data_IF_992989776621
#
_entry.id   IF_992989776621
#
_cell.length_a   1.000
_cell.length_b   1.000
_cell.length_c   1.000
_cell.angle_alpha   90.00
_cell.angle_beta   90.00
_cell.angle_gamma   90.00
#
_symmetry.space_group_name_H-M   'P 1'
#
loop_
_entity.id
_entity.type
_entity.pdbx_description
1 polymer ?
#
# COMPACT_ATOMS: atom_id res chain seq x y z
N UNK A 1 6.12 25.93 14.97
CA UNK A 1 6.90 25.45 15.58
C UNK A 1 7.46 24.42 15.06
N UNK A 2 6.90 23.46 14.90
CA UNK A 2 6.78 22.17 14.21
C UNK A 2 7.86 22.13 13.20
N UNK A 3 7.22 22.16 12.03
CA UNK A 3 8.25 22.86 10.67
C UNK A 3 9.49 23.22 10.83
N UNK A 4 9.79 24.70 11.61
CA UNK A 4 11.28 24.99 11.98
C UNK A 4 11.54 24.07 12.46
N UNK A 5 11.54 23.07 13.71
CA UNK A 5 12.01 22.06 14.39
C UNK A 5 12.48 21.04 13.61
N UNK A 6 11.79 21.12 12.49
CA UNK A 6 11.91 19.93 11.98
C UNK A 6 13.20 18.58 11.77
N UNK A 7 14.08 19.41 11.57
CA UNK A 7 15.59 19.32 11.71
C UNK A 7 16.18 18.12 12.92
N UNK A 8 15.92 18.34 13.33
CA UNK A 8 16.27 17.79 14.76
C UNK A 8 15.77 16.59 15.18
N UNK A 9 14.86 15.91 14.15
CA UNK A 9 14.49 14.68 13.77
C UNK A 9 15.42 14.00 13.44
N UNK A 10 16.88 14.24 13.04
CA UNK A 10 17.85 13.53 12.13
C UNK A 10 18.51 13.47 13.35
N UNK A 11 18.27 13.53 14.68
CA UNK A 11 19.07 13.49 16.08
C UNK A 11 18.24 11.97 17.00
N UNK A 12 17.06 12.12 16.52
CA UNK A 12 15.82 10.94 16.84
C UNK A 12 16.90 9.56 16.67
N UNK A 13 16.40 8.74 17.67
CA UNK A 13 16.81 7.09 17.06
C UNK A 13 15.57 6.77 16.10
N UNK A 14 16.04 5.95 14.83
CA UNK A 14 15.14 5.30 14.10
C UNK A 14 13.77 4.53 14.37
N UNK A 15 14.34 3.73 15.50
CA UNK A 15 12.82 2.70 16.67
C UNK A 15 12.24 3.44 17.07
N UNK A 16 12.76 4.77 17.37
CA UNK A 16 11.85 6.06 17.99
C UNK A 16 10.65 6.59 17.04
N UNK A 17 11.71 6.94 15.70
CA UNK A 17 10.91 7.44 14.22
C UNK A 17 9.62 6.50 13.83
N UNK A 18 9.93 5.10 13.81
CA UNK A 18 9.37 3.93 13.76
C UNK A 18 7.88 4.55 14.82
N UNK A 19 8.11 4.29 15.70
CA UNK A 19 7.24 4.02 16.82
C UNK A 19 5.95 4.95 16.78
N UNK A 20 6.51 6.49 16.71
CA UNK A 20 5.79 7.45 16.33
C UNK A 20 4.81 7.24 15.02
N UNK A 21 5.88 7.68 13.85
CA UNK A 21 5.10 7.11 12.74
C UNK A 21 3.92 6.43 12.85
N UNK A 22 4.12 5.11 13.16
CA UNK A 22 3.35 3.98 12.96
C UNK A 22 1.96 4.11 13.81
N UNK A 23 2.11 5.08 14.81
CA UNK A 23 1.02 5.52 15.79
C UNK A 23 0.24 6.60 14.98
N UNK A 24 1.32 7.57 14.43
CA UNK A 24 0.26 8.70 13.56
C UNK A 24 -0.32 8.20 12.80
N UNK A 25 -0.09 6.91 11.29
CA UNK A 25 -0.58 6.58 10.77
C UNK A 25 -1.62 5.77 10.86
N UNK A 26 -1.62 4.65 11.95
CA UNK A 26 -2.57 4.68 12.53
C UNK A 26 -4.05 5.06 13.52
N UNK A 27 -3.69 6.60 13.71
CA UNK A 27 -4.64 7.22 14.18
C UNK A 27 -6.06 7.82 13.36
N UNK A 28 -6.42 8.09 13.62
CA UNK A 28 -8.22 9.03 13.06
C UNK A 28 -7.52 10.17 12.92
N UNK A 29 -7.73 10.78 11.74
CA UNK A 29 -7.22 11.81 11.19
C UNK A 29 -5.87 11.89 10.75
N UNK A 30 -5.02 10.76 10.20
CA UNK A 30 -3.76 10.26 9.84
C UNK A 30 -3.48 10.92 8.10
N UNK A 31 -4.94 11.61 8.06
CA UNK A 31 -4.54 11.57 6.70
C UNK A 31 -4.79 13.41 6.39
N UNK A 32 -4.83 14.40 7.70
CA UNK A 32 -4.84 15.66 7.96
C UNK A 32 -3.65 15.78 8.38
N UNK A 33 -2.56 15.03 8.97
CA UNK A 33 -1.38 15.18 9.78
C UNK A 33 -1.10 15.24 8.24
N UNK A 34 -0.39 14.36 7.63
CA UNK A 34 0.13 13.83 6.18
C UNK A 34 0.30 14.78 5.33
N UNK A 35 -0.91 15.77 4.78
CA UNK A 35 -1.16 16.98 4.48
C UNK A 35 -0.21 17.83 5.25
N UNK A 36 -0.56 18.34 6.13
CA UNK A 36 0.09 19.70 7.23
C UNK A 36 1.73 19.61 7.17
N UNK A 37 2.00 18.02 7.63
CA UNK A 37 3.45 18.01 7.64
C UNK A 37 4.13 16.97 6.72
N UNK A 38 3.71 17.06 5.99
CA UNK A 38 4.85 16.51 4.58
C UNK A 38 5.96 16.50 4.77
N UNK A 39 6.60 17.99 4.97
CA UNK A 39 7.89 18.35 5.06
C UNK A 39 8.71 17.96 5.97
N UNK A 40 7.85 17.24 7.43
CA UNK A 40 8.14 16.71 8.38
C UNK A 40 8.86 15.16 8.65
N UNK A 41 7.38 14.61 7.94
CA UNK A 41 7.39 13.41 7.08
C UNK A 41 8.63 12.85 6.60
N UNK A 42 9.17 14.22 5.54
CA UNK A 42 9.98 14.12 4.75
C UNK A 42 11.87 13.63 5.38
N UNK A 43 11.84 14.17 6.92
CA UNK A 43 12.85 14.31 6.92
C UNK A 43 13.64 12.58 7.43
N UNK A 44 12.87 12.03 8.07
CA UNK A 44 13.15 10.77 8.53
C UNK A 44 12.71 9.62 7.33
N UNK A 45 12.08 9.96 5.85
CA UNK A 45 11.39 9.23 5.00
C UNK A 45 11.70 10.63 3.61
N UNK A 46 13.00 11.15 3.37
CA UNK A 46 13.26 11.72 2.19
C UNK A 46 12.37 11.42 0.67
N UNK A 47 12.48 9.93 0.84
CA UNK A 47 12.26 9.28 -0.83
C UNK A 47 10.50 9.63 -1.09
N UNK A 48 9.74 10.74 -0.22
CA UNK A 48 8.28 11.33 -0.12
C UNK A 48 8.60 12.24 -0.81
N UNK A 49 10.12 13.42 -1.22
CA UNK A 49 9.69 14.40 -1.39
C UNK A 49 9.11 14.15 -2.52
N UNK A 50 9.37 13.68 -3.71
CA UNK A 50 9.41 13.22 -5.32
C UNK A 50 7.95 13.57 -5.47
N UNK A 51 7.01 13.15 -4.19
CA UNK A 51 5.72 12.41 -4.11
C UNK A 51 4.71 13.70 -4.40
N UNK A 52 5.09 14.68 -3.73
CA UNK A 52 3.95 15.84 -3.33
C UNK A 52 4.37 16.70 -4.03
N UNK A 53 2.75 16.91 -4.93
CA UNK A 53 2.84 17.84 -5.83
C UNK A 53 2.82 17.27 -7.76
N UNK A 54 4.02 16.04 -7.02
CA UNK A 54 3.31 15.25 -8.77
C UNK A 54 2.67 14.36 -9.31
N UNK A 55 2.01 15.21 -10.51
CA UNK A 55 0.97 14.94 -11.20
C UNK A 55 1.13 13.70 -12.09
N UNK A 56 0.17 12.61 -12.02
CA UNK A 56 0.47 11.38 -12.66
C UNK A 56 -0.37 11.64 -14.16
N UNK A 57 -0.73 12.80 -14.74
CA UNK A 57 -1.17 12.67 -16.30
C UNK A 57 -2.24 11.42 -17.11
N UNK A 58 -2.70 10.89 -15.79
CA UNK A 58 -3.73 9.86 -16.22
C UNK A 58 -4.86 9.87 -16.01
N UNK A 59 -5.83 9.65 -16.85
CA UNK A 59 -7.55 9.82 -16.46
C UNK A 59 -7.60 8.97 -15.08
N UNK A 60 -7.09 7.39 -14.96
CA UNK A 60 -7.18 6.68 -13.63
C UNK A 60 -7.26 7.62 -12.46
N UNK A 61 -6.26 8.57 -12.07
CA UNK A 61 -6.14 9.35 -11.50
C UNK A 61 -6.36 11.11 -11.54
N UNK A 62 -6.95 11.67 -10.68
CA UNK A 62 -7.74 13.00 -10.65
C UNK A 62 -6.75 13.68 -9.33
N UNK A 63 -6.13 12.94 -9.07
CA UNK A 63 -4.56 13.60 -7.59
C UNK A 63 -3.55 13.46 -8.26
N UNK A 64 -2.55 14.33 -7.69
CA UNK A 64 -1.17 13.86 -7.94
C UNK A 64 -0.78 12.91 -7.16
N UNK A 65 0.41 12.50 -6.93
CA UNK A 65 1.05 10.65 -5.88
C UNK A 65 1.18 10.57 -4.62
N UNK A 66 0.85 12.25 -4.15
CA UNK A 66 1.04 12.60 -2.33
C UNK A 66 -0.56 12.70 -2.31
N UNK A 67 -1.36 13.00 -2.81
CA UNK A 67 -2.30 13.26 -2.20
C UNK A 67 -3.37 12.12 -3.25
N UNK A 68 -2.96 11.11 -3.68
CA UNK A 68 -3.16 10.10 -3.73
C UNK A 68 -3.14 9.04 -2.55
N UNK A 69 -2.01 8.64 -2.36
CA UNK A 69 -1.64 8.23 -1.04
C UNK A 69 -2.03 8.10 -0.11
N UNK A 70 -2.35 9.18 0.44
CA UNK A 70 -3.00 9.97 1.79
C UNK A 70 -4.34 9.21 1.47
N UNK A 71 -5.26 9.19 0.38
CA UNK A 71 -6.90 9.24 0.10
C UNK A 71 -6.58 7.26 0.01
N UNK A 72 -5.53 6.83 0.00
CA UNK A 72 -5.66 5.41 0.09
C UNK A 72 -5.21 5.06 1.71
N UNK A 73 -4.42 5.49 2.06
CA UNK A 73 -3.89 5.69 3.87
C UNK A 73 -5.53 5.62 4.44
N UNK A 74 -6.44 7.02 3.88
CA UNK A 74 -7.69 7.26 4.63
C UNK A 74 -8.69 6.00 4.50
N UNK A 75 -8.13 5.56 3.47
CA UNK A 75 -9.90 3.99 2.74
C UNK A 75 -9.23 2.93 3.51
N UNK A 76 -7.72 2.79 4.22
CA UNK A 76 -7.83 1.18 4.22
C UNK A 76 -7.63 1.37 6.03
N UNK A 77 -7.60 0.07 6.22
CA UNK A 77 -8.00 -0.92 7.84
C UNK A 77 -6.14 0.04 8.47
N UNK A 78 -6.88 0.76 9.70
CA UNK A 78 -5.43 0.98 10.62
C UNK A 78 -4.50 0.47 11.04
N UNK A 79 -4.34 -0.21 10.28
CA UNK A 79 -3.78 -1.65 11.07
C UNK A 79 -1.89 -0.95 10.53
N UNK A 80 -1.17 -1.17 11.60
CA UNK A 80 0.58 -1.19 10.73
C UNK A 80 0.64 -1.20 9.80
N UNK A 81 0.68 -2.60 9.29
CA UNK A 81 1.67 -3.37 7.94
C UNK A 81 0.79 -2.68 6.83
N UNK A 82 -0.71 -2.59 7.00
CA UNK A 82 -1.55 -2.28 5.89
C UNK A 82 -1.54 -0.64 5.59
N UNK A 83 -1.05 0.11 6.65
CA UNK A 83 -1.11 1.57 6.83
C UNK A 83 0.45 1.91 6.24
N UNK A 84 1.53 1.15 6.59
CA UNK A 84 2.96 1.27 5.93
C UNK A 84 2.82 1.14 4.44
N UNK A 85 2.27 -0.36 4.12
CA UNK A 85 2.23 -0.29 2.62
C UNK A 85 1.35 0.57 1.65
N UNK A 86 0.16 1.34 2.36
CA UNK A 86 -0.56 2.31 1.34
C UNK A 86 0.70 3.42 1.19
N UNK A 87 1.19 3.91 2.76
CA UNK A 87 2.25 4.93 2.40
C UNK A 87 3.45 4.87 1.60
N UNK A 88 3.67 3.40 1.36
CA UNK A 88 5.18 2.94 0.15
C UNK A 88 4.78 2.71 -1.12
N UNK A 89 3.39 2.39 -1.23
CA UNK A 89 2.93 1.25 -2.58
C UNK A 89 3.55 1.87 -3.67
N UNK A 90 3.43 3.86 -3.64
CA UNK A 90 3.75 4.32 -5.47
C UNK A 90 4.59 5.30 -4.97
N UNK A 91 5.79 4.88 -3.95
CA UNK A 91 6.79 6.21 -3.79
C UNK A 91 7.73 5.80 -4.62
N UNK A 92 7.88 5.07 -5.53
CA UNK A 92 8.49 4.57 -7.06
C UNK A 92 8.02 5.40 -8.05
N UNK A 93 6.88 5.68 -8.20
CA UNK A 93 5.95 6.48 -9.64
C UNK A 93 6.69 7.68 -9.62
N UNK A 94 7.19 8.51 -9.35
CA UNK A 94 8.48 9.60 -9.90
C UNK A 94 9.54 9.19 -10.55
N UNK A 95 10.17 8.59 -10.19
CA UNK A 95 11.06 8.08 -10.68
C UNK A 95 11.16 6.75 -11.97
N UNK A 96 9.92 6.74 -11.93
CA UNK A 96 9.25 5.77 -13.17
C UNK A 96 8.59 6.42 -14.24
N UNK A 97 8.32 7.77 -13.95
CA UNK A 97 7.34 8.66 -15.10
C UNK A 97 7.92 8.70 -16.52
N UNK A 98 7.15 8.11 -17.07
CA UNK A 98 7.04 8.56 -18.45
C UNK A 98 5.67 9.21 -19.32
N UNK A 99 6.11 9.91 -20.11
CA UNK A 99 4.75 10.98 -20.94
C UNK A 99 4.70 10.46 -22.05
N UNK A 100 3.49 9.52 -22.73
CA UNK A 100 3.42 9.31 -23.87
C UNK A 100 3.13 10.83 -24.84
N UNK A 101 3.06 10.44 -26.22
CA UNK A 101 2.35 11.42 -27.23
C UNK A 101 0.97 11.75 -27.26
N UNK A 102 0.37 11.05 -26.34
CA UNK A 102 -0.82 11.45 -26.50
C UNK A 102 -0.93 12.14 -25.21
N UNK A 103 -0.25 12.67 -24.66
CA UNK A 103 -0.41 13.07 -23.28
C UNK A 103 -0.16 12.57 -21.65
N UNK A 104 -0.42 11.07 -22.01
CA UNK A 104 -0.69 10.04 -20.98
C UNK A 104 0.60 9.74 -20.25
N UNK A 105 0.31 9.62 -19.10
CA UNK A 105 1.67 9.45 -17.53
C UNK A 105 1.46 7.99 -17.62
N UNK A 106 2.33 7.38 -17.90
CA UNK A 106 3.04 6.14 -17.56
C UNK A 106 3.77 6.15 -16.25
N UNK A 107 3.45 4.45 -15.54
CA UNK A 107 4.66 4.46 -14.79
C UNK A 107 5.20 3.16 -14.81
N UNK A 108 5.64 2.79 -15.74
CA UNK A 108 6.50 1.08 -16.23
C UNK A 108 7.28 0.98 -14.71
N UNK A 109 6.98 -0.35 -14.01
CA UNK A 109 8.22 -0.96 -13.05
C UNK A 109 8.08 -0.27 -11.83
N UNK A 110 7.20 0.73 -11.36
CA UNK A 110 7.10 1.54 -10.44
C UNK A 110 6.92 0.53 -9.37
N UNK A 111 6.22 -0.54 -9.33
CA UNK A 111 6.25 -1.79 -8.14
C UNK A 111 7.09 -2.18 -8.02
N UNK A 112 8.28 -2.66 -8.73
CA UNK A 112 9.79 -3.21 -8.19
C UNK A 112 10.64 -1.89 -7.97
N UNK A 113 10.61 -0.60 -8.35
CA UNK A 113 11.43 0.57 -7.60
C UNK A 113 10.84 1.21 -6.47
N UNK A 114 9.30 0.48 -5.94
CA UNK A 114 8.40 1.03 -4.71
C UNK A 114 9.01 -0.12 -3.92
N UNK A 115 9.13 -1.50 -4.14
CA UNK A 115 10.01 -2.67 -3.41
C UNK A 115 11.16 -2.68 -3.02
N UNK A 116 11.77 -1.96 -3.74
CA UNK A 116 13.51 -1.59 -3.81
C UNK A 116 13.24 -0.05 -2.64
N UNK A 117 12.80 1.06 -2.48
CA UNK A 117 12.49 1.99 -2.29
C UNK A 117 12.02 1.50 -0.64
N UNK A 118 10.74 0.68 -0.40
CA UNK A 118 10.23 0.43 0.79
C UNK A 118 11.55 -0.70 1.52
N UNK A 119 11.94 -0.96 0.71
CA UNK A 119 12.94 -2.42 1.65
C UNK A 119 14.05 -1.60 2.09
N UNK A 120 14.51 -0.35 1.49
CA UNK A 120 15.64 0.34 1.97
C UNK A 120 14.56 1.01 3.30
N UNK A 121 13.82 1.84 3.18
CA UNK A 121 13.22 2.71 4.12
C UNK A 121 12.99 1.43 5.16
N UNK A 122 12.09 0.86 5.28
CA UNK A 122 11.92 -0.16 6.50
C UNK A 122 13.52 -0.48 6.94
N UNK A 123 14.43 -0.79 6.65
CA UNK A 123 15.59 -1.80 6.81
C UNK A 123 16.13 -0.10 7.60
N UNK A 124 16.20 0.98 7.49
CA UNK A 124 16.78 1.96 7.91
C UNK A 124 16.12 2.68 8.85
N UNK A 125 14.42 2.55 8.93
CA UNK A 125 13.58 2.70 10.39
C UNK A 125 13.45 1.41 11.10
N UNK A 126 14.33 0.48 10.85
CA UNK A 126 14.66 -0.52 12.11
C UNK A 126 13.42 -1.39 12.27
N UNK A 127 12.84 -1.66 11.39
CA UNK A 127 11.49 -2.68 11.18
C UNK A 127 12.11 -4.21 11.63
N UNK A 128 10.99 -5.11 12.58
CA UNK A 128 10.98 -6.23 12.43
C UNK A 128 11.39 -6.89 11.11
N UNK A 129 11.92 -8.05 11.45
CA UNK A 129 11.86 -8.53 9.61
C UNK A 129 10.49 -9.31 9.01
N UNK A 130 9.42 -9.89 9.97
CA UNK A 130 8.22 -9.93 9.84
C UNK A 130 7.56 -9.20 9.59
N UNK A 131 7.43 -8.14 10.06
CA UNK A 131 6.74 -6.85 9.45
C UNK A 131 7.47 -6.19 8.09
N UNK A 132 8.53 -6.26 7.83
CA UNK A 132 9.13 -5.83 6.43
C UNK A 132 8.77 -6.33 5.62
N UNK A 133 8.93 -8.40 5.95
CA UNK A 133 8.59 -8.82 4.81
C UNK A 133 7.13 -8.52 4.46
N UNK A 134 5.89 -8.74 4.97
CA UNK A 134 4.88 -8.38 5.04
C UNK A 134 4.66 -7.19 4.25
N UNK A 135 4.49 -6.04 4.84
CA UNK A 135 4.74 -4.63 3.99
C UNK A 135 5.08 -5.02 2.44
N UNK A 136 6.45 -5.15 2.16
CA UNK A 136 7.37 -5.46 1.14
C UNK A 136 6.67 -5.80 -0.08
N UNK A 137 5.97 -7.38 0.44
CA UNK A 137 5.12 -8.16 -0.16
C UNK A 137 4.03 -7.32 -0.86
N UNK A 138 3.31 -7.00 0.33
CA UNK A 138 2.14 -5.57 -0.07
C UNK A 138 2.67 -5.11 -1.39
N UNK A 139 3.57 -4.27 -1.06
CA UNK A 139 4.24 -2.80 -2.11
C UNK A 139 4.71 -3.98 -3.79
N UNK A 140 5.51 -4.45 -3.33
CA UNK A 140 5.38 -5.76 -4.85
C UNK A 140 4.39 -5.90 -5.04
N UNK A 141 2.97 -6.37 -4.87
CA UNK A 141 2.05 -6.75 -5.37
C UNK A 141 0.89 -6.17 -5.44
N UNK A 142 0.76 -4.92 -5.04
CA UNK A 142 -0.12 -3.83 -5.05
C UNK A 142 -0.81 -3.24 -6.46
N UNK A 143 -0.11 -3.70 -7.26
CA UNK A 143 -0.28 -3.15 -8.85
C UNK A 143 -0.65 -4.48 -9.76
N UNK A 144 -0.40 -5.22 -9.12
CA UNK A 144 -0.87 -6.80 -9.84
C UNK A 144 -2.25 -7.28 -10.68
N UNK A 145 -2.85 -7.27 -11.86
CA UNK A 145 -4.08 -7.39 -11.92
C UNK A 145 -4.61 -8.60 -11.28
N UNK A 146 -5.97 -8.14 -10.39
CA UNK A 146 -7.03 -8.69 -9.47
C UNK A 146 -8.31 -9.44 -10.43
N UNK A 147 -8.41 -10.38 -10.53
CA UNK A 147 -9.68 -11.08 -11.46
C UNK A 147 -10.83 -11.83 -10.35
N UNK A 148 -11.90 -11.90 -10.31
CA UNK A 148 -12.94 -12.78 -9.73
C UNK A 148 -12.77 -14.41 -10.24
N UNK A 149 -11.81 -15.01 -10.48
CA UNK A 149 -11.60 -16.07 -10.99
C UNK A 149 -11.05 -17.04 -10.25
N UNK A 150 -11.39 -18.22 -9.57
CA UNK A 150 -10.99 -19.26 -8.77
C UNK A 150 -9.51 -19.67 -8.79
N UNK A 151 -9.21 -19.57 -10.29
CA UNK A 151 -8.04 -20.20 -10.08
C UNK A 151 -6.93 -19.52 -9.98
N UNK A 152 -6.33 -18.24 -10.02
CA UNK A 152 -5.50 -17.53 -9.90
C UNK A 152 -5.93 -17.11 -8.37
N UNK A 153 -7.36 -16.77 -7.96
CA UNK A 153 -7.39 -16.73 -5.94
C UNK A 153 -6.49 -17.96 -5.69
N UNK A 154 -6.98 -18.83 -5.81
CA UNK A 154 -6.37 -20.56 -4.72
C UNK A 154 -4.62 -20.05 -5.43
N UNK A 155 -3.96 -19.75 -6.33
CA UNK A 155 -2.81 -19.51 -6.31
C UNK A 155 -2.01 -18.46 -5.15
N UNK A 156 -2.53 -17.41 -5.25
CA UNK A 156 -2.62 -16.87 -4.59
C UNK A 156 -2.62 -17.19 -2.60
N UNK A 157 -3.64 -17.92 -2.59
CA UNK A 157 -3.84 -18.33 -1.13
C UNK A 157 -2.85 -19.50 -0.86
N UNK A 158 -2.25 -20.45 -1.92
CA UNK A 158 -1.56 -21.10 -1.88
C UNK A 158 -0.20 -20.62 -1.81
N UNK A 159 0.28 -19.34 -2.11
CA UNK A 159 1.61 -19.09 -2.53
C UNK A 159 1.85 -18.16 -1.32
N UNK A 160 0.92 -17.30 -0.67
CA UNK A 160 0.58 -16.20 0.15
C UNK A 160 0.06 -16.45 1.64
N UNK A 161 -0.47 -17.44 1.53
CA UNK A 161 -1.67 -17.61 3.18
C UNK A 161 -2.93 -16.53 2.62
N UNK A 162 -3.55 -17.30 3.73
CA UNK A 162 -5.28 -16.24 3.62
C UNK A 162 -4.57 -15.11 3.87
N UNK A 163 -4.21 -14.67 5.59
CA UNK A 163 -3.93 -13.25 5.71
C UNK A 163 -3.68 -12.37 5.22
N UNK A 164 -2.74 -12.61 4.20
CA UNK A 164 -1.35 -11.86 3.26
C UNK A 164 -2.47 -11.81 2.03
N UNK A 165 -3.36 -12.26 1.57
CA UNK A 165 -4.37 -12.52 0.44
C UNK A 165 -5.39 -11.13 0.53
N UNK A 166 -5.49 -11.63 1.76
CA UNK A 166 -7.14 -10.44 2.60
C UNK A 166 -6.24 -9.47 2.43
N UNK A 167 -4.94 -8.50 2.96
CA UNK A 167 -4.33 -7.84 3.24
C UNK A 167 -4.05 -7.06 1.58
N UNK A 168 -3.75 -7.77 0.41
CA UNK A 168 -3.71 -7.50 -0.37
C UNK A 168 -4.96 -6.80 -1.45
N UNK A 169 -5.63 -7.82 -1.14
CA UNK A 169 -7.04 -7.67 -1.82
C UNK A 169 -7.65 -6.34 -1.10
N UNK A 170 -7.18 -6.15 0.17
CA UNK A 170 -7.77 -4.71 0.85
C UNK A 170 -6.91 -3.40 0.50
N UNK A 171 -5.75 -3.96 0.60
CA UNK A 171 -4.58 -2.95 -0.48
C UNK A 171 -4.97 -2.33 -1.87
N UNK A 172 -5.56 -3.26 -2.75
CA UNK A 172 -6.06 -2.86 -3.93
C UNK A 172 -7.58 -2.47 -3.68
N UNK A 173 -8.39 -2.66 -3.08
CA UNK A 173 -9.78 -1.76 -2.75
C UNK A 173 -9.41 -0.52 -2.37
N UNK A 174 -8.19 -0.15 -1.38
CA UNK A 174 -8.13 1.13 -0.98
C UNK A 174 -7.39 2.19 -2.03
N UNK A 175 -6.24 1.36 -2.92
CA UNK A 175 -5.95 1.95 -4.01
C UNK A 175 -6.66 3.03 -4.71
N UNK A 176 -7.87 1.55 -5.30
CA UNK A 176 -8.78 1.98 -6.16
C UNK A 176 -10.31 3.19 -5.75
N UNK A 177 -10.43 3.37 -4.20
CA UNK A 177 -10.93 4.33 -3.78
C UNK A 177 -10.13 5.38 -3.49
N UNK A 178 -8.97 5.64 -3.75
CA UNK A 178 -7.83 6.83 -3.78
C UNK A 178 -8.32 6.99 -4.87
N UNK A 179 -8.18 6.38 -6.37
CA UNK A 179 -8.07 6.54 -7.68
C UNK A 179 -9.22 7.78 -8.25
N UNK A 180 -9.78 7.79 -9.26
CA UNK A 180 -10.87 8.47 -10.01
C UNK A 180 -11.67 8.32 -10.05
N UNK A 181 -12.93 8.49 -9.96
CA UNK A 181 -14.53 8.00 -9.68
C UNK A 181 -14.44 6.96 -10.98
N UNK A 182 -13.80 7.11 -12.14
CA UNK A 182 -14.14 6.19 -13.24
C UNK A 182 -13.42 4.93 -12.85
N UNK A 183 -12.71 4.58 -12.22
CA UNK A 183 -12.21 3.01 -11.47
C UNK A 183 -12.95 2.48 -10.36
N UNK A 184 -14.40 3.52 -10.16
CA UNK A 184 -15.14 2.63 -9.03
C UNK A 184 -15.74 1.63 -8.98
N UNK A 185 -15.83 0.97 -10.49
CA UNK A 185 -17.14 -0.42 -10.71
C UNK A 185 -15.85 -1.18 -10.47
N UNK A 186 -14.29 -1.03 -10.48
CA UNK A 186 -13.84 -2.19 -9.79
C UNK A 186 -13.88 -2.74 -8.45
N UNK A 187 -14.48 -2.34 -7.84
CA UNK A 187 -14.98 -2.73 -6.52
C UNK A 187 -15.42 -3.57 -6.34
N UNK A 188 -16.83 -3.91 -6.97
CA UNK A 188 -17.55 -4.81 -6.66
C UNK A 188 -16.72 -6.20 -7.14
N UNK A 189 -15.68 -6.36 -8.17
CA UNK A 189 -14.43 -7.23 -8.28
C UNK A 189 -14.18 -8.08 -6.82
N UNK A 190 -13.53 -6.73 -5.66
CA UNK A 190 -12.69 -7.05 -4.80
C UNK A 190 -14.08 -7.43 -3.69
N UNK A 191 -15.05 -7.26 -3.96
CA UNK A 191 -16.07 -7.99 -3.07
C UNK A 191 -16.32 -9.13 -3.45
N UNK A 192 -16.60 -9.56 -4.72
CA UNK A 192 -16.43 -10.99 -5.06
C UNK A 192 -15.04 -11.62 -4.92
N UNK A 193 -13.96 -11.44 -5.06
CA UNK A 193 -12.80 -12.13 -4.80
C UNK A 193 -12.89 -12.16 -3.08
N UNK A 194 -13.48 -11.25 -2.12
CA UNK A 194 -13.26 -11.89 -1.02
C UNK A 194 -14.34 -12.77 -0.65
N UNK A 195 -15.78 -12.62 -1.17
CA UNK A 195 -16.29 -13.80 -0.76
C UNK A 195 -15.89 -15.15 -1.66
N UNK A 196 -15.45 -15.30 -2.52
CA UNK A 196 -14.84 -16.77 -3.09
C UNK A 196 -13.51 -16.87 -2.53
N UNK A 197 -12.75 -16.02 -1.63
CA UNK A 197 -11.96 -16.68 -0.81
C UNK A 197 -12.43 -17.42 0.62
N UNK A 198 -13.56 -17.14 0.97
CA UNK A 198 -14.19 -17.78 2.24
C UNK A 198 -14.70 -19.19 1.60
N UNK A 199 -15.16 -19.06 0.62
CA UNK A 199 -15.62 -20.42 -0.34
C UNK A 199 -14.84 -21.13 -0.26
N UNK A 200 -13.84 -21.06 -1.04
CA UNK A 200 -12.35 -21.80 -1.60
C UNK A 200 -12.05 -22.18 0.07
N UNK A 201 -11.73 -21.20 1.26
CA UNK A 201 -11.21 -22.01 2.43
C UNK A 201 -12.08 -23.13 3.19
N UNK A 202 -13.77 -22.85 2.91
CA UNK A 202 -14.55 -23.32 3.60
C UNK A 202 -14.87 -25.14 3.13
N UNK A 203 -14.52 -25.00 1.31
CA UNK A 203 -14.40 -26.39 0.84
C UNK A 203 -12.66 -26.79 1.48
N UNK A 204 -12.08 -26.36 1.17
CA UNK A 204 -10.27 -27.08 2.15
C UNK A 204 -11.24 -27.32 3.35
N UNK A 205 -11.53 -26.81 4.17
CA UNK A 205 -11.69 -27.36 5.55
C UNK A 205 -12.49 -28.16 5.65
N UNK A 206 -13.55 -28.36 4.73
CA UNK A 206 -14.59 -30.05 4.74
C UNK A 206 -14.21 -31.07 4.07
N UNK A 207 -13.03 -31.22 3.34
CA UNK A 207 -11.96 -32.06 3.17
C UNK A 207 -10.84 -32.54 3.86
N UNK A 208 -10.38 -31.99 4.70
CA UNK A 208 -9.58 -32.22 5.79
C UNK A 208 -10.30 -32.89 6.70
N UNK A 209 -11.79 -32.52 7.23
CA UNK A 209 -12.61 -32.89 8.42
C UNK A 209 -13.10 -34.02 7.81
N UNK A 210 -13.24 -34.80 6.65
CA UNK A 210 -13.67 -35.99 6.21
C UNK A 210 -12.67 -37.00 5.40
N UNK A 211 -11.08 -36.49 5.91
CA UNK A 211 -10.08 -37.70 5.67
C UNK A 211 -9.48 -38.04 6.73
N UNK A 212 -10.30 -37.13 7.84
CA UNK A 212 -9.20 -37.71 9.26
C UNK A 212 -11.02 -38.67 9.87
N UNK A 213 -12.20 -39.38 8.87
CA UNK A 213 -12.90 -39.78 9.72
C UNK A 213 -13.05 -41.10 9.06
N UNK A 214 -11.99 -42.04 9.21
CA UNK A 214 -11.68 -43.12 8.90
C UNK A 214 -10.98 -43.82 10.17
#
# INVERSE_FOLDING_TARGET
>A
PIHRNKHLLKGIAAERILVELTKMLCAQGAAGVLRDFADVLAVPIPELTPMFGFPQHNPHHDKDVWEHTIAVIESITPEPVLRWAALLHDIGKPSCFSLAEDGIGHFFGHSDQSTSMAESILSRLRFDNASKEQIVRLVRYHDMPITADRKPIKRLLSKHGEDATRQLIELHKADTLGQSAICRHRIAIFEEVSQMINEILQEESCFTLKDLAV
#
